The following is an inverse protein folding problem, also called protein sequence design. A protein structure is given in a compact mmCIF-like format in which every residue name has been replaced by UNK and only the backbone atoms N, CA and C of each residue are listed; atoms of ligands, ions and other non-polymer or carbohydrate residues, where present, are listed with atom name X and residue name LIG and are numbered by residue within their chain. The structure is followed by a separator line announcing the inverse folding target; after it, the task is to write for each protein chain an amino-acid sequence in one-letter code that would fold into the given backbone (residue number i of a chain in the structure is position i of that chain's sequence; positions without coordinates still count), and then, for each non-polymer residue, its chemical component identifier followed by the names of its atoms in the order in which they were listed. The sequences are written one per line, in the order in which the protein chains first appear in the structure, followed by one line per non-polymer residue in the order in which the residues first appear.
data_IF_936549262018
#
_entry.id   IF_936549262018
#
_cell.length_a   1.000
_cell.length_b   1.000
_cell.length_c   1.000
_cell.angle_alpha   90.00
_cell.angle_beta   90.00
_cell.angle_gamma   90.00
#
_symmetry.space_group_name_H-M   'P 1'
#
loop_
_entity.id
_entity.type
_entity.pdbx_description
1 polymer ?
#
# COMPACT_ATOMS: atom_id res chain seq x y z
N UNK A 1 0.88 -1.43 -13.49
CA UNK A 1 -0.70 -1.22 -13.42
C UNK A 1 -1.02 -1.48 -12.26
N UNK A 2 -1.58 -1.19 -11.47
CA UNK A 2 -2.45 -1.49 -10.14
C UNK A 2 -3.76 -1.32 -10.33
N UNK A 3 -4.34 -2.68 -10.11
CA UNK A 3 -6.03 -2.06 -10.14
C UNK A 3 -6.45 -2.15 -9.09
N UNK A 4 -7.24 -1.51 -8.17
CA UNK A 4 -7.61 -0.94 -6.97
C UNK A 4 -8.99 -1.24 -6.55
N UNK A 5 -9.27 -1.38 -5.76
CA UNK A 5 -11.16 -2.13 -5.58
C UNK A 5 -11.70 -1.23 -4.78
N UNK A 6 -12.78 -0.66 -5.71
CA UNK A 6 -13.50 0.89 -5.11
C UNK A 6 -15.02 -0.25 -4.83
N UNK A 7 -15.29 -0.03 -3.32
CA UNK A 7 -16.45 -0.27 -2.71
C UNK A 7 -17.79 0.68 -3.04
N UNK A 8 -16.93 1.77 -3.12
CA UNK A 8 -18.07 2.76 -3.76
C UNK A 8 -17.97 3.98 -5.31
N UNK A 9 -18.33 4.47 -5.39
CA UNK A 9 -18.02 5.23 -6.75
C UNK A 9 -17.50 6.51 -6.58
N UNK A 10 -16.62 6.82 -6.85
CA UNK A 10 -15.45 7.46 -6.18
C UNK A 10 -16.10 9.52 -6.52
N UNK A 11 -17.39 9.31 -6.82
CA UNK A 11 -18.11 10.52 -7.74
C UNK A 11 -17.26 11.42 -7.50
N UNK A 12 -17.11 12.28 -6.30
CA UNK A 12 -16.34 13.57 -5.71
C UNK A 12 -14.97 13.69 -6.57
N UNK A 13 -14.24 12.76 -6.86
CA UNK A 13 -12.63 12.45 -7.67
C UNK A 13 -13.30 12.34 -8.82
N UNK A 14 -13.79 11.64 -8.94
CA UNK A 14 -14.28 11.50 -10.37
C UNK A 14 -15.61 11.29 -10.98
N UNK A 15 -15.96 12.12 -11.51
CA UNK A 15 -17.42 12.72 -11.53
C UNK A 15 -18.38 11.82 -13.04
N UNK A 16 -17.16 11.10 -13.68
CA UNK A 16 -17.65 10.80 -14.72
C UNK A 16 -18.39 9.72 -14.57
N UNK A 17 -18.14 8.81 -13.22
CA UNK A 17 -19.04 7.72 -12.91
C UNK A 17 -20.26 8.15 -12.66
N UNK A 18 -20.98 9.26 -12.32
CA UNK A 18 -22.06 9.56 -11.93
C UNK A 18 -23.28 8.39 -12.65
N UNK A 19 -23.17 8.01 -14.15
CA UNK A 19 -24.26 7.33 -14.68
C UNK A 19 -23.68 6.71 -14.27
N UNK A 20 -22.87 5.55 -13.41
CA UNK A 20 -22.46 4.22 -13.79
C UNK A 20 -20.67 4.41 -14.62
N UNK A 21 -20.25 3.39 -14.87
CA UNK A 21 -19.14 2.64 -15.28
C UNK A 21 -19.24 1.33 -16.21
N UNK A 22 -18.68 1.29 -17.12
CA UNK A 22 -18.89 0.36 -18.43
C UNK A 22 -17.01 -0.72 -18.35
N UNK A 23 -17.54 -2.02 -17.94
CA UNK A 23 -16.42 -2.73 -17.27
C UNK A 23 -16.01 -3.17 -18.84
N UNK A 24 -14.53 -2.49 -19.30
CA UNK A 24 -13.71 -2.79 -20.24
C UNK A 24 -13.45 -3.78 -20.51
N UNK A 25 -13.15 -5.28 -19.58
CA UNK A 25 -13.13 -6.46 -20.27
C UNK A 25 -14.59 -6.99 -20.80
N UNK A 26 -15.83 -7.02 -19.98
CA UNK A 26 -16.99 -7.93 -20.49
C UNK A 26 -17.89 -6.86 -21.10
N UNK A 27 -17.69 -5.41 -21.19
CA UNK A 27 -18.58 -4.14 -21.99
C UNK A 27 -19.68 -4.17 -21.62
N UNK A 28 -19.77 -4.95 -20.28
CA UNK A 28 -21.57 -4.40 -19.29
C UNK A 28 -21.44 -2.93 -18.59
N UNK A 29 -22.42 -2.28 -18.63
CA UNK A 29 -22.90 -1.26 -17.66
C UNK A 29 -23.24 -1.37 -16.15
N UNK A 30 -22.64 -0.92 -15.41
CA UNK A 30 -22.73 -0.98 -14.50
C UNK A 30 -23.29 0.41 -13.59
N UNK A 31 -24.37 0.37 -12.85
CA UNK A 31 -24.66 2.06 -11.86
C UNK A 31 -24.26 1.96 -10.77
N UNK A 32 -23.30 1.03 -10.25
CA UNK A 32 -23.32 0.78 -8.93
C UNK A 32 -21.37 0.20 -8.66
N UNK A 33 -20.81 0.89 -7.80
CA UNK A 33 -19.47 0.05 -7.59
C UNK A 33 -19.79 -1.27 -6.67
N UNK A 34 -19.86 -2.09 -6.32
CA UNK A 34 -18.06 -2.54 -6.09
C UNK A 34 -17.04 -2.64 -7.90
N UNK A 35 -16.51 -2.10 -7.90
CA UNK A 35 -15.65 -2.56 -8.99
C UNK A 35 -13.97 -2.55 -8.87
N UNK A 36 -13.06 -2.69 -9.70
CA UNK A 36 -11.32 -2.43 -9.77
C UNK A 36 -11.43 -1.11 -10.93
N UNK A 37 -10.42 -0.37 -10.21
CA UNK A 37 -9.82 1.10 -11.16
C UNK A 37 -8.75 1.06 -11.46
N UNK A 38 -8.01 1.63 -12.15
CA UNK A 38 -6.53 1.91 -12.67
C UNK A 38 -6.99 3.15 -13.03
N UNK A 39 -6.46 4.20 -12.00
CA UNK A 39 -6.03 5.23 -12.12
C UNK A 39 -5.19 6.42 -13.31
N UNK A 40 -4.00 5.25 -13.50
CA UNK A 40 -3.39 5.51 -14.79
C UNK A 40 -3.81 5.43 -15.47
N UNK A 41 -4.76 4.81 -16.32
CA UNK A 41 -5.28 4.31 -17.62
C UNK A 41 -6.58 4.71 -17.74
N UNK A 42 -7.28 4.28 -16.76
CA UNK A 42 -8.86 4.76 -16.50
C UNK A 42 -9.46 3.22 -16.92
N UNK A 43 -8.64 2.45 -16.51
CA UNK A 43 -9.50 0.51 -16.94
C UNK A 43 -9.91 0.60 -15.72
N UNK A 44 -11.30 -0.10 -16.07
CA UNK A 44 -12.15 -0.50 -15.21
C UNK A 44 -12.92 -1.41 -15.22
N UNK A 45 -12.78 -2.39 -14.18
CA UNK A 45 -12.71 -3.98 -14.02
C UNK A 45 -14.19 -4.17 -13.66
N UNK A 46 -15.55 -4.52 -13.61
CA UNK A 46 -16.67 -5.36 -12.88
C UNK A 46 -15.84 -6.48 -12.21
N UNK A 47 -16.20 -6.84 -10.61
CA UNK A 47 -15.98 -7.63 -9.92
C UNK A 47 -15.55 -8.94 -10.67
N UNK A 48 -16.49 -9.86 -11.24
CA UNK A 48 -16.22 -10.78 -11.80
C UNK A 48 -14.96 -10.85 -13.01
N UNK A 49 -14.68 -9.96 -13.34
CA UNK A 49 -13.82 -9.79 -14.50
C UNK A 49 -12.24 -9.90 -13.67
N UNK A 50 -12.61 -8.77 -12.92
CA UNK A 50 -11.39 -8.45 -11.79
C UNK A 50 -10.84 -10.08 -11.03
N UNK A 51 -11.71 -10.76 -10.18
CA UNK A 51 -11.75 -12.02 -9.74
C UNK A 51 -11.12 -12.78 -10.99
N UNK A 52 -11.71 -12.98 -11.70
CA UNK A 52 -11.14 -13.98 -12.76
C UNK A 52 -9.87 -13.90 -13.43
N UNK A 53 -9.35 -12.45 -13.45
CA UNK A 53 -8.27 -12.01 -13.76
C UNK A 53 -7.51 -12.24 -12.56
N UNK A 54 -7.59 -12.57 -11.41
CA UNK A 54 -6.81 -12.58 -9.84
C UNK A 54 -6.42 -11.53 -9.19
N UNK A 55 -7.01 -10.37 -9.30
CA UNK A 55 -7.36 -9.12 -8.35
C UNK A 55 -7.94 -9.80 -7.46
N UNK A 56 -7.95 -9.03 -5.92
CA UNK A 56 -8.55 -9.11 -4.75
C UNK A 56 -9.05 -7.59 -4.17
N UNK A 57 -9.91 -7.52 -3.42
CA UNK A 57 -10.14 -6.19 -2.96
C UNK A 57 -8.65 -5.82 -1.99
N UNK A 58 -7.83 -6.49 -1.55
CA UNK A 58 -6.64 -6.59 -1.50
C UNK A 58 -5.13 -5.73 -1.81
N UNK A 59 -5.53 -5.68 -3.69
CA UNK A 59 -4.65 -5.46 -4.43
C UNK A 59 -3.87 -4.16 -4.81
N UNK A 60 -2.72 -3.67 -4.72
CA UNK A 60 -1.98 -2.60 -4.08
C UNK A 60 -1.98 -2.78 -3.29
N UNK A 61 -2.37 -2.79 -1.88
CA UNK A 61 -2.08 -2.90 -0.47
C UNK A 61 -1.00 -3.02 -0.01
N UNK A 62 -0.74 -2.39 1.46
CA UNK A 62 0.29 -2.93 2.36
C UNK A 62 -0.42 -4.03 3.09
N UNK A 63 -0.29 -5.55 2.63
CA UNK A 63 -0.36 -6.94 3.25
C UNK A 63 -0.28 -7.18 4.68
N UNK A 64 0.98 -6.75 4.52
CA UNK A 64 2.13 -7.02 6.16
C UNK A 64 3.02 -6.37 6.51
N UNK A 65 3.03 -6.00 7.59
CA UNK A 65 4.17 -4.93 7.68
C UNK A 65 5.36 -6.12 8.60
N UNK A 66 6.51 -5.33 8.40
CA UNK A 66 7.78 -6.83 8.59
C UNK A 66 8.69 -6.17 9.50
N UNK A 67 8.88 -6.56 10.60
CA UNK A 67 9.85 -5.98 11.44
C UNK A 67 10.86 -7.27 11.75
N UNK A 68 12.22 -6.61 12.58
CA UNK A 68 13.39 -7.68 13.09
C UNK A 68 13.58 -7.76 14.17
N UNK A 69 13.35 -8.86 14.71
CA UNK A 69 13.54 -9.44 16.02
C UNK A 69 14.97 -9.24 16.83
N UNK A 70 15.77 -8.84 15.84
CA UNK A 70 17.53 -8.49 16.41
C UNK A 70 17.74 -7.37 16.55
N UNK A 71 18.77 -7.30 17.32
CA UNK A 71 18.86 -6.26 18.34
C UNK A 71 19.85 -5.02 16.93
N UNK A 72 20.57 -5.74 15.86
CA UNK A 72 20.95 -4.90 14.87
C UNK A 72 20.46 -3.81 14.24
N UNK A 73 20.96 -2.68 14.63
CA UNK A 73 20.41 -1.48 13.10
C UNK A 73 20.69 -1.67 12.09
N UNK A 74 19.92 -2.04 11.26
CA UNK A 74 19.60 -2.17 9.80
C UNK A 74 19.66 -0.45 9.27
N UNK A 75 21.50 -0.34 8.66
CA UNK A 75 21.37 0.91 8.18
C UNK A 75 21.57 1.39 6.80
N UNK A 76 21.09 2.05 5.94
CA UNK A 76 21.60 2.13 4.75
C UNK A 76 23.40 2.96 5.11
N UNK A 77 24.27 1.97 3.94
CA UNK A 77 25.47 2.15 4.26
C UNK A 77 25.89 4.13 3.82
N UNK A 78 25.22 4.25 2.31
CA UNK A 78 25.71 6.09 2.15
C UNK A 78 24.96 6.60 2.50
N UNK A 79 23.71 7.22 3.45
CA UNK A 79 23.18 7.86 4.21
C UNK A 79 23.14 7.89 5.69
N UNK A 80 23.71 6.48 6.20
CA UNK A 80 23.63 6.25 7.61
C UNK A 80 21.92 6.36 8.32
N UNK A 81 21.10 6.49 7.07
CA UNK A 81 19.68 5.95 7.49
C UNK A 81 19.05 5.36 8.07
N UNK A 82 18.22 4.67 8.95
CA UNK A 82 18.07 3.31 9.58
C UNK A 82 16.69 2.88 8.97
N UNK A 83 16.64 1.91 8.61
CA UNK A 83 15.13 1.34 8.40
C UNK A 83 14.48 1.12 9.66
N UNK A 84 13.11 1.48 9.46
CA UNK A 84 12.62 1.16 10.72
C UNK A 84 11.12 -0.24 10.59
N UNK A 85 10.62 -0.14 9.84
CA UNK A 85 9.93 -1.40 9.10
C UNK A 85 10.09 -1.82 7.96
N UNK A 86 9.76 -2.93 7.19
CA UNK A 86 9.38 -3.47 5.81
C UNK A 86 8.05 -3.94 5.98
N UNK A 87 7.25 -3.81 4.51
CA UNK A 87 6.36 -4.12 4.58
C UNK A 87 5.93 -5.18 3.26
N UNK A 88 5.20 -5.87 2.96
CA UNK A 88 4.64 -6.86 1.97
C UNK A 88 3.39 -6.06 1.21
N UNK A 89 3.26 -6.04 -0.31
CA UNK A 89 1.96 -6.02 -1.34
C UNK A 89 1.73 -7.22 -1.46
N UNK A 90 2.57 -7.87 -1.78
CA UNK A 90 2.66 -9.20 -2.39
C UNK A 90 3.24 -10.20 -1.90
N UNK A 91 3.16 -11.99 -2.85
CA UNK A 91 3.58 -12.70 -2.37
C UNK A 91 5.54 -12.03 -3.08
N UNK A 92 5.60 -11.46 -3.82
CA UNK A 92 6.80 -11.09 -4.54
C UNK A 92 7.52 -9.36 -4.46
N UNK A 93 6.34 -8.66 -3.88
CA UNK A 93 6.64 -7.10 -4.14
C UNK A 93 6.55 -6.81 -2.45
N UNK A 94 7.81 -6.35 -1.64
CA UNK A 94 8.40 -5.83 -0.49
C UNK A 94 8.92 -4.38 -0.73
N UNK A 95 8.91 -3.50 0.58
CA UNK A 95 9.41 -2.34 0.48
C UNK A 95 9.82 -2.23 2.16
N UNK A 96 10.80 -0.98 2.46
CA UNK A 96 11.53 -0.88 3.58
C UNK A 96 11.42 0.52 3.80
N UNK A 97 10.98 1.26 5.00
CA UNK A 97 10.98 2.83 5.33
C UNK A 97 11.90 2.91 6.06
N UNK A 98 12.81 4.34 5.78
CA UNK A 98 13.93 4.52 6.41
C UNK A 98 13.34 6.44 7.03
N UNK A 99 14.40 6.32 8.19
CA UNK A 99 13.83 7.04 9.32
C UNK A 99 14.08 8.64 8.25
N UNK A 100 14.80 8.89 7.47
CA UNK A 100 15.27 9.73 6.96
C UNK A 100 14.22 10.14 5.88
N UNK A 101 12.73 9.09 5.65
CA UNK A 101 11.78 9.27 4.95
C UNK A 101 12.16 8.91 3.02
N UNK A 102 13.39 7.91 3.12
CA UNK A 102 13.66 7.35 2.16
C UNK A 102 12.64 5.98 1.91
N UNK A 103 12.50 5.56 0.91
CA UNK A 103 11.87 4.23 0.76
C UNK A 103 12.38 3.16 -0.05
N UNK A 104 13.08 1.91 0.04
CA UNK A 104 13.63 1.11 -1.01
C UNK A 104 12.41 -0.29 -1.01
N UNK A 105 11.81 -0.15 -2.47
CA UNK A 105 11.12 -1.12 -3.04
C UNK A 105 11.89 -2.20 -3.54
N UNK A 106 11.17 -3.54 -3.26
CA UNK A 106 12.23 -4.57 -3.68
C UNK A 106 11.09 -5.64 -4.78
N UNK A 107 11.70 -6.12 -5.75
CA UNK A 107 10.93 -7.18 -6.34
C UNK A 107 11.90 -8.25 -6.03
N UNK A 108 11.21 -9.32 -5.57
CA UNK A 108 11.37 -10.81 -4.93
C UNK A 108 11.57 -11.67 -5.66
N UNK A 109 11.97 -12.79 -5.95
CA UNK A 109 12.09 -13.95 -6.31
C UNK A 109 11.53 -14.87 -5.54
N UNK A 110 11.08 -15.67 -6.30
CA UNK A 110 9.98 -16.84 -5.33
C UNK A 110 10.86 -17.45 -3.73
N UNK A 111 12.18 -17.26 -4.03
CA UNK A 111 13.41 -17.75 -2.99
C UNK A 111 13.28 -16.67 -2.15
N UNK A 112 12.75 -15.63 -1.77
CA UNK A 112 13.06 -14.21 -0.75
C UNK A 112 14.10 -13.55 -1.35
N UNK A 113 14.93 -14.06 -2.40
CA UNK A 113 15.87 -13.03 -2.97
C UNK A 113 15.43 -11.92 -3.29
N UNK A 114 16.42 -10.52 -3.84
CA UNK A 114 15.86 -9.56 -4.20
C UNK A 114 16.10 -9.69 -5.71
N UNK A 115 15.31 -9.33 -6.47
CA UNK A 115 15.77 -9.76 -8.12
C UNK A 115 15.70 -8.14 -8.47
N UNK A 116 15.26 -6.91 -8.09
CA UNK A 116 15.25 -6.01 -8.50
C UNK A 116 15.02 -4.91 -7.27
N UNK A 117 15.55 -3.44 -7.65
CA UNK A 117 15.35 -2.76 -6.22
C UNK A 117 14.91 -1.36 -7.17
N UNK A 118 14.10 -0.50 -6.51
CA UNK A 118 13.56 0.92 -6.39
C UNK A 118 14.17 1.47 -5.29
N UNK A 119 15.19 2.52 -4.87
CA UNK A 119 14.76 3.84 -4.01
C UNK A 119 14.19 5.20 -4.68
N UNK A 120 13.41 5.05 -3.42
CA UNK A 120 12.69 6.55 -3.47
C UNK A 120 13.28 7.43 -2.35
N UNK A 121 13.65 8.85 -2.66
CA UNK A 121 13.70 9.96 -2.12
C UNK A 121 11.94 10.80 -1.74
N UNK A 122 11.92 10.54 -0.54
CA UNK A 122 10.53 11.11 -0.17
C UNK A 122 10.89 12.10 0.59
N UNK A 123 9.71 13.50 0.49
CA UNK A 123 9.49 14.47 1.14
C UNK A 123 8.54 15.18 1.48
N UNK A 124 8.31 15.19 2.70
CA UNK A 124 6.84 15.89 3.26
C UNK A 124 5.22 15.30 2.11
N UNK A 125 5.69 13.82 2.19
CA UNK A 125 4.98 12.45 2.05
C UNK A 125 4.86 12.82 0.12
N UNK A 126 5.46 13.25 -0.27
CA UNK A 126 5.79 13.53 -1.88
C UNK A 126 7.19 12.88 -2.27
N UNK A 127 6.93 12.20 -3.53
CA UNK A 127 8.01 11.98 -4.42
C UNK A 127 8.97 12.51 -5.05
N UNK A 128 10.09 12.93 -4.22
CA UNK A 128 11.20 13.72 -5.14
C UNK A 128 11.81 13.17 -5.89
N UNK A 129 12.57 11.74 -5.77
CA UNK A 129 13.37 11.10 -6.81
C UNK A 129 12.97 9.53 -6.90
N UNK A 130 13.24 9.14 -7.69
CA UNK A 130 12.77 7.81 -7.86
C UNK A 130 14.45 7.15 -8.53
N UNK A 131 15.19 6.07 -8.20
CA UNK A 131 16.66 5.59 -8.82
C UNK A 131 16.21 3.84 -8.79
N UNK A 132 16.46 3.23 -9.79
CA UNK A 132 16.74 1.61 -9.44
C UNK A 132 18.45 1.44 -9.28
N UNK A 133 18.13 0.82 -7.90
CA UNK A 133 19.44 0.39 -7.70
C UNK A 133 19.72 -1.26 -8.12
N UNK A 134 20.75 -1.02 -8.69
CA UNK A 134 21.58 -2.38 -9.25
C UNK A 134 21.79 -3.32 -8.09
N UNK A 135 21.68 -4.74 -8.43
CA UNK A 135 22.16 -5.73 -7.69
C UNK A 135 23.64 -5.19 -7.02
N UNK A 136 24.66 -4.78 -7.63
CA UNK A 136 25.97 -4.26 -7.15
C UNK A 136 25.54 -3.71 -6.09
N UNK A 137 24.91 -2.67 -6.36
CA UNK A 137 24.97 -1.45 -5.34
C UNK A 137 24.01 -1.63 -4.42
N UNK A 138 22.79 -2.33 -4.47
CA UNK A 138 21.68 -3.44 -3.44
C UNK A 138 22.95 -3.60 -2.26
N UNK A 139 23.87 -4.76 -2.82
CA UNK A 139 24.69 -5.50 -2.24
C UNK A 139 25.63 -4.87 -1.50
N UNK A 140 25.98 -3.95 -1.76
CA UNK A 140 27.27 -2.82 -1.28
C UNK A 140 26.73 -2.23 -0.19
N UNK A 141 25.69 -0.87 -0.50
CA UNK A 141 24.62 -0.19 0.61
C UNK A 141 23.77 -0.77 1.12
N UNK A 142 22.92 -2.02 1.25
CA UNK A 142 22.31 -3.10 1.57
C UNK A 142 22.47 -4.26 2.22
N UNK A 143 24.26 -4.39 2.67
CA UNK A 143 24.54 -5.67 2.79
C UNK A 143 24.12 -6.88 3.61
N UNK A 144 23.08 -6.30 4.71
CA UNK A 144 22.04 -7.19 5.42
C UNK A 144 20.86 -7.88 4.22
N UNK A 145 20.73 -7.11 3.42
CA UNK A 145 19.71 -8.19 2.31
C UNK A 145 19.96 -9.12 1.95
N UNK A 146 21.51 -9.54 2.00
CA UNK A 146 21.87 -10.60 1.24
C UNK A 146 21.10 -11.81 1.27
N UNK A 147 20.32 -12.13 2.53
CA UNK A 147 20.04 -13.47 3.14
C UNK A 147 18.87 -13.17 2.90
N UNK A 148 18.09 -12.72 1.97
CA UNK A 148 16.91 -11.83 1.78
C UNK A 148 15.86 -11.49 2.65
N UNK A 149 15.05 -10.26 2.47
CA UNK A 149 14.25 -9.53 3.57
C UNK A 149 13.44 -10.58 4.32
N UNK A 150 12.95 -11.51 3.86
CA UNK A 150 12.33 -11.83 5.25
C UNK A 150 13.31 -13.06 6.45
N UNK A 151 14.62 -12.88 6.10
CA UNK A 151 15.28 -13.22 6.78
C UNK A 151 15.85 -12.96 7.88
N UNK A 152 16.11 -11.69 7.43
CA UNK A 152 16.08 -9.53 8.38
C UNK A 152 15.19 -9.50 9.04
N UNK A 153 13.83 -9.50 8.37
CA UNK A 153 12.76 -8.86 9.13
C UNK A 153 12.08 -9.96 8.86
N UNK A 154 11.98 -10.79 10.66
CA UNK A 154 11.49 -12.26 10.61
C UNK A 154 10.18 -12.16 11.50
N UNK A 155 9.81 -11.12 11.74
CA UNK A 155 8.89 -10.47 12.77
C UNK A 155 7.55 -10.46 11.53
N UNK A 156 6.52 -11.37 10.98
CA UNK A 156 5.30 -10.69 10.33
C UNK A 156 4.28 -10.35 11.01
N UNK A 157 3.79 -9.33 10.71
CA UNK A 157 2.28 -9.19 11.07
C UNK A 157 1.32 -9.12 10.20
N UNK A 158 0.71 -9.60 9.94
CA UNK A 158 -0.41 -9.82 8.92
C UNK A 158 -1.40 -8.75 8.91
N UNK A 159 -2.02 -7.90 7.77
CA UNK A 159 -3.47 -6.99 7.96
C UNK A 159 -4.29 -7.89 6.63
N UNK A 160 -4.13 -8.32 6.05
CA UNK A 160 -5.02 -9.13 4.98
C UNK A 160 -3.76 -10.46 4.61
N UNK A 161 -4.74 -10.76 4.08
CA UNK A 161 -4.09 -11.78 2.77
C UNK A 161 -3.19 -10.90 1.64
N UNK A 162 -2.30 -12.07 1.28
CA UNK A 162 -1.70 -11.73 0.21
C UNK A 162 -1.82 -11.66 -1.03
N UNK A 163 -2.24 -10.63 -1.99
CA UNK A 163 -2.89 -10.98 -2.91
C UNK A 163 -1.64 -11.98 -3.99
N UNK A 164 -2.24 -13.21 -5.03
CA UNK A 164 -1.32 -13.60 -5.72
C UNK A 164 -0.77 -12.83 -6.91
N UNK A 165 -1.62 -11.70 -8.10
CA UNK A 165 -1.26 -11.13 -9.09
C UNK A 165 -0.06 -10.36 -8.32
N UNK A 166 1.31 -9.83 -8.73
CA UNK A 166 1.96 -8.78 -8.37
C UNK A 166 1.94 -7.76 -8.75
N UNK A 167 2.06 -7.01 -7.79
CA UNK A 167 2.34 -5.08 -8.08
C UNK A 167 3.24 -5.35 -8.89
N UNK A 168 3.41 -4.48 -10.05
CA UNK A 168 4.36 -4.15 -10.89
C UNK A 168 5.25 -2.73 -9.40
N UNK A 169 6.61 -2.99 -9.96
CA UNK A 169 7.54 -2.53 -8.84
C UNK A 169 7.83 -0.77 -9.18
N UNK A 170 6.96 -0.13 -10.10
CA UNK A 170 6.96 0.87 -10.13
C UNK A 170 5.90 1.65 -9.66
N UNK A 171 4.98 0.97 -9.29
CA UNK A 171 3.48 1.78 -9.37
C UNK A 171 3.02 1.93 -7.52
N UNK A 172 4.04 1.17 -6.91
CA UNK A 172 4.00 0.75 -5.13
C UNK A 172 5.06 1.83 -4.69
N UNK A 173 4.41 2.62 -3.71
CA UNK A 173 5.38 3.15 -2.50
C UNK A 173 4.98 3.74 -1.33
N UNK A 174 5.20 3.23 -0.26
CA UNK A 174 4.57 3.62 1.28
C UNK A 174 5.94 5.04 0.98
N UNK A 175 4.83 6.24 1.14
CA UNK A 175 5.24 7.58 1.23
C UNK A 175 5.47 8.66 2.36
N UNK A 176 4.83 7.31 3.31
CA UNK A 176 4.39 8.03 5.00
C UNK A 176 3.43 7.41 5.57
N UNK A 177 3.60 7.20 6.90
CA UNK A 177 2.80 6.56 7.87
C UNK A 177 2.80 7.26 9.28
N UNK A 178 2.25 7.17 9.91
CA UNK A 178 1.64 7.67 11.36
C UNK A 178 0.99 6.12 12.05
N UNK A 179 1.21 6.68 13.39
CA UNK A 179 0.74 5.28 14.26
C UNK A 179 0.27 6.44 15.51
N UNK A 180 -0.64 5.57 15.96
CA UNK A 180 -0.91 6.76 17.41
C UNK A 180 -1.81 5.00 18.22
N UNK A 181 -2.15 5.10 19.25
CA UNK A 181 -2.45 4.12 20.09
C UNK A 181 -3.63 3.46 19.62
N UNK A 182 -4.47 4.10 18.75
CA UNK A 182 -5.74 3.55 18.31
C UNK A 182 -5.12 2.98 16.92
N UNK A 183 -4.73 3.89 16.05
CA UNK A 183 -4.84 3.91 14.43
C UNK A 183 -3.06 4.04 13.73
N UNK A 184 -3.43 3.00 12.85
CA UNK A 184 -1.91 3.18 11.90
C UNK A 184 -2.52 3.69 10.67
N UNK A 185 -2.14 4.47 10.53
CA UNK A 185 -1.98 4.85 8.51
C UNK A 185 -0.86 4.76 8.12
N UNK A 186 -0.82 4.46 6.71
CA UNK A 186 0.32 4.00 6.13
C UNK A 186 0.00 4.70 4.40
N UNK A 187 0.32 5.84 4.16
CA UNK A 187 0.20 6.64 3.06
C UNK A 187 1.12 6.07 1.99
N UNK A 188 0.28 6.04 0.32
CA UNK A 188 1.06 5.12 -0.32
C UNK A 188 1.08 6.21 -1.66
N UNK A 189 1.74 6.20 -3.13
CA UNK A 189 1.74 6.49 -3.89
C UNK A 189 0.27 7.01 -4.30
N UNK A 190 -0.19 8.29 -5.48
CA UNK A 190 -1.15 8.36 -5.76
C UNK A 190 -2.33 8.98 -4.88
N UNK A 191 -1.86 9.10 -3.76
CA UNK A 191 -2.99 9.21 -2.97
C UNK A 191 -3.47 8.67 -2.04
N UNK A 192 -3.49 7.33 -2.45
CA UNK A 192 -3.90 6.38 -1.59
C UNK A 192 -3.48 5.99 -0.09
N UNK A 193 -4.47 5.99 1.10
CA UNK A 193 -3.92 6.01 2.24
C UNK A 193 -4.88 4.29 2.45
N UNK A 194 -4.04 3.46 3.70
CA UNK A 194 -4.86 2.75 4.33
C UNK A 194 -5.01 3.11 5.90
N UNK A 195 -5.82 3.17 6.38
CA UNK A 195 -5.92 3.25 7.91
C UNK A 195 -6.70 2.12 8.71
N UNK A 196 -5.60 1.90 9.76
CA UNK A 196 -6.15 1.03 10.53
C UNK A 196 -6.46 0.79 11.67
N UNK A 197 -7.91 0.70 11.98
CA UNK A 197 -8.18 1.12 13.62
C UNK A 197 -7.81 -0.16 14.42
N UNK A 198 -6.80 -0.15 15.20
CA UNK A 198 -6.01 -1.27 15.80
C UNK A 198 -7.06 -2.22 17.51
N UNK A 199 -8.43 -1.27 17.28
CA UNK A 199 -9.41 -1.91 18.40
C UNK A 199 -10.23 -2.44 17.85
N UNK A 200 -11.02 -2.04 16.74
CA UNK A 200 -12.20 -2.68 15.93
C UNK A 200 -11.26 -3.91 14.92
N UNK A 201 -10.47 -3.60 14.79
CA UNK A 201 -9.27 -4.13 13.32
C UNK A 201 -10.75 -3.96 11.78
N UNK A 202 -10.91 -2.70 12.08
CA UNK A 202 -11.34 -1.89 10.61
C UNK A 202 -10.00 -1.27 9.94
N UNK A 203 -10.00 -1.61 8.81
CA UNK A 203 -9.71 -0.98 7.56
C UNK A 203 -9.89 -0.02 6.69
N UNK A 204 -9.49 0.86 6.47
CA UNK A 204 -10.35 2.38 5.78
C UNK A 204 -9.15 2.34 4.79
N UNK A 205 -9.88 2.27 3.33
CA UNK A 205 -8.71 2.78 1.97
C UNK A 205 -9.53 4.02 1.63
N UNK A 206 -8.75 4.90 1.39
CA UNK A 206 -9.16 6.49 0.92
C UNK A 206 -8.04 7.01 0.22
N UNK A 207 -8.88 7.76 -0.81
CA UNK A 207 -8.32 7.83 -1.97
C UNK A 207 -8.29 9.60 -1.49
N UNK A 208 -7.43 10.57 -1.57
CA UNK A 208 -6.92 12.26 -1.93
C UNK A 208 -8.25 12.05 -0.78
N UNK A 209 -8.05 11.35 0.51
CA UNK A 209 -8.79 11.79 1.62
C UNK A 209 -10.30 11.31 2.28
N UNK A 210 -10.65 11.01 0.65
CA UNK A 210 -12.08 10.17 0.56
C UNK A 210 -12.30 8.59 0.51
N UNK A 211 -12.82 8.21 1.23
CA UNK A 211 -13.14 6.65 1.52
C UNK A 211 -14.13 5.93 0.05
N UNK A 212 -12.87 5.13 -0.10
CA UNK A 212 -13.24 4.10 -1.53
C UNK A 212 -13.85 2.65 -0.85
N UNK A 213 -12.90 2.29 0.04
CA UNK A 213 -13.19 0.59 0.17
C UNK A 213 -13.04 0.59 2.00
N UNK A 214 -14.17 -0.29 2.80
CA UNK A 214 -13.63 -0.64 4.09
C UNK A 214 -13.62 -2.08 3.92
N UNK A 215 -13.02 -2.49 5.05
CA UNK A 215 -12.72 -4.01 5.46
C UNK A 215 -12.72 -4.20 6.80
N UNK A 216 -13.30 -5.58 7.05
CA UNK A 216 -13.29 -5.52 8.47
C UNK A 216 -12.91 -7.66 8.50
N UNK A 217 -12.27 -7.50 9.49
CA UNK A 217 -11.41 -8.84 9.56
C UNK A 217 -11.17 -10.13 8.47
N UNK A 218 -10.58 -9.10 7.02
CA UNK A 218 -10.38 -9.63 5.42
C UNK A 218 -11.51 -9.48 4.75
N UNK A 219 -13.01 -9.09 5.24
CA UNK A 219 -13.37 -9.36 4.51
C UNK A 219 -13.84 -7.84 3.70
N UNK A 220 -14.48 -7.97 2.42
CA UNK A 220 -15.31 -6.21 2.27
C UNK A 220 -16.69 -5.97 3.28
N UNK A 221 -15.95 -4.88 3.85
CA UNK A 221 -16.98 -5.01 4.67
C UNK A 221 -18.81 -4.06 4.67
N UNK A 222 -19.64 -4.73 4.82
CA UNK A 222 -20.89 -3.75 4.53
C UNK A 222 -20.91 -2.51 5.23
N UNK A 223 -19.92 -2.19 5.63
CA UNK A 223 -19.69 -0.45 6.20
C UNK A 223 -20.23 0.47 5.23
N UNK A 224 -20.81 1.35 5.63
CA UNK A 224 -21.35 2.60 5.03
C UNK A 224 -20.31 3.68 4.85
N UNK A 225 -20.12 4.30 3.92
CA UNK A 225 -19.17 5.63 3.07
C UNK A 225 -18.98 6.35 3.87
N UNK A 226 -20.21 7.00 4.93
CA UNK A 226 -20.55 7.65 6.12
C UNK A 226 -19.79 7.07 7.46
N UNK A 227 -19.53 5.74 7.50
CA UNK A 227 -19.29 5.37 8.96
C UNK A 227 -17.63 4.78 8.64
N UNK A 228 -17.36 5.12 7.28
CA UNK A 228 -15.34 5.23 7.02
C UNK A 228 -15.04 6.35 7.23
N UNK A 229 -16.24 7.63 6.15
CA UNK A 229 -15.68 9.18 7.09
C UNK A 229 -15.72 9.40 8.22
N UNK A 230 -16.49 8.79 8.69
CA UNK A 230 -16.28 9.08 10.39
C UNK A 230 -15.08 8.64 11.14
N UNK A 231 -14.50 7.44 11.00
CA UNK A 231 -13.43 6.81 11.15
C UNK A 231 -12.05 7.81 10.77
N UNK A 232 -12.24 8.11 9.33
CA UNK A 232 -11.29 9.45 8.88
C UNK A 232 -11.25 10.16 9.81
N UNK A 233 -12.31 10.97 9.94
CA UNK A 233 -12.48 12.20 11.12
C UNK A 233 -11.85 11.79 12.08
N UNK A 234 -12.25 10.60 12.85
CA UNK A 234 -11.80 10.84 14.58
C UNK A 234 -10.36 10.38 14.44
N UNK A 235 -9.56 9.64 13.34
CA UNK A 235 -7.98 9.73 13.12
C UNK A 235 -7.23 11.04 13.07
N UNK A 236 -8.21 12.10 12.41
CA UNK A 236 -7.16 13.28 12.34
C UNK A 236 -7.25 13.98 13.27
N UNK A 237 -8.61 14.08 14.05
CA UNK A 237 -8.68 14.69 14.95
C UNK A 237 -7.86 14.12 16.82
N UNK A 238 -7.47 13.54 16.20
CA UNK A 238 -6.37 12.24 17.02
C UNK A 238 -5.10 13.85 17.86
N UNK A 239 -4.75 13.85 19.19
CA UNK A 239 -3.38 14.86 18.89
C UNK A 239 -2.20 13.95 18.69
N UNK A 240 -1.21 14.70 17.71
CA UNK A 240 -0.22 13.87 17.02
C UNK A 240 -0.16 13.68 15.45
N UNK A 241 -1.92 13.20 15.09
CA UNK A 241 -2.01 13.65 13.46
C UNK A 241 -1.66 14.22 12.38
N UNK A 242 -1.70 15.30 13.34
CA UNK A 242 -1.43 16.82 12.50
C UNK A 242 -0.07 17.89 13.63
N UNK A 243 0.81 17.15 13.22
CA UNK A 243 1.78 18.21 13.60
C UNK A 243 3.49 17.73 13.07
N UNK A 244 3.63 17.43 11.42
CA UNK A 244 4.37 16.89 10.59
C UNK A 244 4.90 17.23 9.62
N UNK A 245 4.37 18.96 8.96
CA UNK A 245 4.01 19.16 7.98
C UNK A 245 5.51 19.67 7.75
#
# INVERSE_FOLDING_TARGET
MVLRHHSWLPLELEPDYKDGYTCDHCHQDFLEAPFYHEEATGTDYCLKCGDAAGYTPFSGLVASLLFSSQDNVLRDSDSNAIALFAYRVDLQSAGICFGNGANLVLHLQMNGTVRDAIFYTIKEGSIESKLRVSLTELSRRFFWLRSGILTVFDVEIHLHTLPVVPVPLDDFCVVAYDVTDNFIQIRLNESYAQLLDVRSGKEVVAKAEMPVCAFFAHSVDECSKSEASDLLYVFRSEPGTLNKS
#
